data_IF_604100543352
#
_entry.id   IF_604100543352
#
_cell.length_a   1.000
_cell.length_b   1.000
_cell.length_c   1.000
_cell.angle_alpha   90.00
_cell.angle_beta   90.00
_cell.angle_gamma   90.00
#
_symmetry.space_group_name_H-M   'P 1'
#
loop_
_entity.id
_entity.type
_entity.pdbx_description
1 polymer ?
#
# COMPACT_ATOMS: atom_id res chain seq x y z
N UNK A 1 -14.97 -17.51 -16.77
CA UNK A 1 -13.87 -17.57 -17.00
C UNK A 1 -13.05 -16.64 -16.38
N UNK A 2 -12.46 -16.72 -15.50
CA UNK A 2 -11.36 -16.17 -14.60
C UNK A 2 -9.60 -16.67 -15.21
N UNK A 3 -9.74 -15.91 -16.13
CA UNK A 3 -8.44 -15.30 -16.62
C UNK A 3 -7.46 -14.94 -15.32
N UNK A 4 -6.84 -15.87 -15.37
CA UNK A 4 -5.60 -15.29 -14.53
C UNK A 4 -4.26 -14.88 -15.46
N UNK A 5 -4.19 -13.54 -14.85
CA UNK A 5 -3.16 -12.07 -15.58
C UNK A 5 -1.64 -13.64 -15.85
N UNK A 6 -1.36 -13.59 -17.01
CA UNK A 6 0.36 -13.88 -17.23
C UNK A 6 0.99 -13.07 -17.21
N UNK A 7 2.12 -13.58 -16.57
CA UNK A 7 2.96 -12.76 -16.25
C UNK A 7 3.81 -12.25 -17.72
N UNK A 8 3.92 -10.99 -17.93
CA UNK A 8 5.09 -10.30 -19.31
C UNK A 8 5.92 -11.44 -19.87
N UNK A 9 6.96 -11.95 -18.83
CA UNK A 9 7.69 -13.03 -19.35
C UNK A 9 6.79 -14.16 -19.98
N UNK A 10 5.57 -14.82 -19.16
CA UNK A 10 5.15 -15.99 -19.88
C UNK A 10 4.21 -15.69 -21.46
N UNK A 11 3.84 -14.37 -21.27
CA UNK A 11 2.94 -13.89 -22.62
C UNK A 11 3.67 -14.09 -23.85
N UNK A 12 5.30 -13.34 -23.61
CA UNK A 12 6.32 -13.52 -24.32
C UNK A 12 6.86 -14.63 -25.00
N UNK A 13 6.79 -15.35 -24.18
CA UNK A 13 7.15 -16.94 -24.08
C UNK A 13 6.25 -17.90 -25.25
N UNK A 14 4.85 -17.61 -25.06
CA UNK A 14 3.72 -17.74 -25.67
C UNK A 14 3.55 -17.14 -27.49
N UNK A 15 3.72 -15.65 -27.32
CA UNK A 15 3.71 -15.42 -28.21
C UNK A 15 5.17 -16.00 -29.31
N UNK A 16 6.40 -16.10 -28.67
CA UNK A 16 7.66 -16.90 -29.25
C UNK A 16 6.83 -18.29 -29.27
N UNK A 17 6.39 -19.04 -28.97
CA UNK A 17 6.13 -20.09 -29.43
C UNK A 17 5.04 -20.03 -30.54
N UNK A 18 4.04 -19.14 -30.54
CA UNK A 18 3.26 -19.45 -31.75
C UNK A 18 3.67 -18.95 -32.76
N UNK A 19 5.24 -18.06 -33.35
CA UNK A 19 5.83 -17.93 -34.30
C UNK A 19 6.43 -18.83 -35.11
N UNK A 20 7.37 -19.45 -33.39
CA UNK A 20 7.95 -20.79 -33.84
C UNK A 20 7.25 -21.93 -34.53
N UNK A 21 5.95 -22.25 -34.21
CA UNK A 21 5.09 -23.44 -34.67
C UNK A 21 5.11 -22.82 -36.05
N UNK A 22 4.03 -21.41 -36.16
CA UNK A 22 4.07 -20.81 -37.65
C UNK A 22 5.05 -21.29 -38.77
N UNK A 23 6.27 -21.33 -38.03
CA UNK A 23 7.28 -21.34 -39.28
C UNK A 23 7.12 -22.92 -39.44
N UNK A 24 7.05 -23.73 -38.72
CA UNK A 24 7.34 -25.35 -38.61
C UNK A 24 5.77 -26.18 -39.73
N UNK A 25 4.88 -25.26 -39.82
CA UNK A 25 3.96 -25.47 -40.62
C UNK A 25 3.89 -24.59 -41.68
N UNK A 26 4.70 -24.28 -42.33
CA UNK A 26 4.65 -22.94 -43.25
C UNK A 26 3.65 -21.41 -43.29
N UNK A 27 3.18 -21.26 -42.03
CA UNK A 27 1.94 -20.37 -42.24
C UNK A 27 2.50 -18.88 -41.43
N UNK A 28 3.92 -18.78 -41.43
CA UNK A 28 4.61 -17.74 -40.91
C UNK A 28 4.22 -16.47 -41.67
N UNK A 29 3.85 -16.47 -43.01
CA UNK A 29 3.15 -15.03 -43.17
C UNK A 29 2.32 -14.45 -42.87
N UNK A 30 1.38 -15.54 -42.66
CA UNK A 30 -0.06 -15.15 -42.22
C UNK A 30 0.06 -15.19 -40.84
N UNK A 31 0.66 -15.36 -39.81
CA UNK A 31 1.15 -14.95 -38.95
C UNK A 31 1.64 -13.84 -38.44
N UNK A 32 2.19 -13.42 -39.03
CA UNK A 32 3.13 -11.93 -39.35
C UNK A 32 2.15 -11.25 -39.54
N UNK A 33 1.33 -11.04 -40.79
CA UNK A 33 0.47 -10.24 -41.16
C UNK A 33 -0.78 -10.09 -39.87
N UNK A 34 -1.51 -11.09 -39.36
CA UNK A 34 -2.66 -11.07 -38.08
C UNK A 34 -1.65 -10.30 -37.34
N UNK A 35 -0.34 -10.73 -36.81
CA UNK A 35 0.37 -9.60 -35.71
C UNK A 35 0.32 -8.38 -36.08
N UNK A 36 0.46 -8.02 -37.01
CA UNK A 36 0.13 -6.23 -37.69
C UNK A 36 -1.05 -5.81 -37.77
N UNK A 37 -2.00 -6.65 -38.02
CA UNK A 37 -3.12 -6.20 -37.92
C UNK A 37 -3.37 -5.66 -35.87
N UNK A 38 -3.23 -7.02 -35.00
CA UNK A 38 -3.24 -6.91 -34.06
C UNK A 38 -2.49 -5.92 -33.21
N UNK A 39 -1.19 -5.43 -33.93
CA UNK A 39 -0.48 -4.11 -33.24
C UNK A 39 -1.45 -2.66 -33.85
N UNK A 40 -1.95 -2.63 -34.76
CA UNK A 40 -2.69 -1.57 -35.51
C UNK A 40 -3.86 -1.26 -34.21
N UNK A 41 -4.24 -2.53 -33.34
CA UNK A 41 -5.55 -2.22 -32.38
C UNK A 41 -5.30 -1.49 -31.01
N UNK A 42 -6.13 -0.57 -31.11
CA UNK A 42 -5.74 1.11 -29.86
C UNK A 42 -6.54 -0.14 -28.83
N UNK A 43 -5.65 -0.99 -27.79
CA UNK A 43 -5.80 -1.78 -26.73
C UNK A 43 -6.62 -0.90 -25.54
N UNK A 44 -6.31 0.67 -25.61
CA UNK A 44 -6.76 1.68 -24.87
C UNK A 44 -8.81 1.30 -24.67
N UNK A 45 -9.09 0.87 -26.59
CA UNK A 45 -10.38 1.05 -26.41
C UNK A 45 -11.05 -0.25 -25.70
N UNK A 46 -10.00 -1.35 -25.80
CA UNK A 46 -10.47 -2.57 -25.49
C UNK A 46 -11.68 -2.95 -24.33
N UNK A 47 -12.19 -3.85 -23.72
CA UNK A 47 -13.16 -4.09 -23.05
C UNK A 47 -11.92 -4.68 -22.07
N UNK A 48 -11.16 -5.70 -22.17
CA UNK A 48 -10.27 -6.10 -21.52
C UNK A 48 -9.34 -4.90 -21.11
N UNK A 49 -8.98 -3.73 -22.04
CA UNK A 49 -8.10 -3.27 -20.96
C UNK A 49 -8.77 -1.85 -20.10
N UNK A 50 -9.82 -1.55 -20.72
CA UNK A 50 -11.17 -0.90 -19.25
C UNK A 50 -11.30 -1.67 -17.95
N UNK A 51 -11.58 -3.23 -18.02
CA UNK A 51 -11.72 -3.88 -17.13
C UNK A 51 -10.41 -4.30 -16.24
N UNK A 52 -8.75 -4.32 -17.03
CA UNK A 52 -7.78 -3.70 -16.49
C UNK A 52 -7.69 -2.82 -15.26
N UNK A 53 -7.87 -1.56 -16.13
CA UNK A 53 -7.69 0.07 -15.37
C UNK A 53 -8.72 -0.09 -14.27
N UNK A 54 -9.99 -0.49 -14.39
CA UNK A 54 -10.70 0.07 -13.19
C UNK A 54 -10.06 -0.78 -12.00
N UNK A 55 -9.68 -2.28 -12.65
CA UNK A 55 -8.93 -2.99 -11.22
C UNK A 55 -8.27 -2.10 -10.48
N UNK A 56 -7.17 -1.51 -11.59
CA UNK A 56 -6.13 -1.13 -11.12
C UNK A 56 -6.05 0.25 -9.92
N UNK A 57 -7.30 0.79 -10.94
CA UNK A 57 -7.77 2.03 -10.06
C UNK A 57 -8.37 1.79 -8.37
N UNK A 58 -9.42 0.31 -8.80
CA UNK A 58 -9.77 0.23 -7.26
C UNK A 58 -8.93 -0.20 -6.46
N UNK A 59 -7.75 -1.27 -6.82
CA UNK A 59 -6.89 -1.57 -5.85
C UNK A 59 -6.04 -0.22 -5.24
N UNK A 60 -5.36 0.71 -6.52
CA UNK A 60 -4.75 1.51 -6.14
C UNK A 60 -5.39 2.95 -4.81
N UNK A 61 -6.41 2.82 -5.19
CA UNK A 61 -7.33 3.93 -4.31
C UNK A 61 -7.28 3.00 -3.19
N UNK A 62 -7.38 1.58 -3.08
CA UNK A 62 -8.42 1.08 -1.56
C UNK A 62 -6.91 0.90 -0.36
N UNK A 63 -5.92 0.53 -1.20
CA UNK A 63 -4.79 0.48 -0.60
C UNK A 63 -4.05 1.87 -0.19
N UNK A 64 -4.34 3.33 -1.31
CA UNK A 64 -3.66 4.12 -0.78
C UNK A 64 -4.71 5.12 0.34
N UNK A 65 -5.92 4.63 0.39
CA UNK A 65 -6.69 5.29 1.16
C UNK A 65 -6.56 4.28 2.73
N UNK A 66 -6.38 3.18 2.36
CA UNK A 66 -5.72 2.58 3.68
C UNK A 66 -5.01 2.82 4.56
N UNK A 67 -3.69 3.11 3.42
CA UNK A 67 -2.55 3.68 4.08
C UNK A 67 -2.36 5.04 4.75
N UNK A 68 -3.07 6.26 4.11
CA UNK A 68 -3.06 7.29 4.40
C UNK A 68 -3.78 7.16 5.95
N UNK A 69 -5.23 6.47 5.81
CA UNK A 69 -5.70 6.78 7.13
C UNK A 69 -5.05 6.33 8.15
N UNK A 70 -4.18 5.28 7.93
CA UNK A 70 -3.28 4.87 9.03
C UNK A 70 -2.26 5.82 9.38
N UNK A 71 -1.72 6.36 8.76
CA UNK A 71 -0.83 7.04 8.86
C UNK A 71 -1.29 8.72 9.26
N UNK A 72 -2.23 8.76 8.81
CA UNK A 72 -3.09 10.42 9.39
C UNK A 72 -3.37 10.14 10.91
N UNK A 73 -4.17 8.76 11.40
CA UNK A 73 -4.84 8.31 12.41
C UNK A 73 -3.40 8.03 13.50
N UNK A 74 -2.29 7.77 12.96
CA UNK A 74 -0.74 7.27 13.33
C UNK A 74 -0.31 9.07 14.30
N UNK A 75 -0.28 9.45 12.96
CA UNK A 75 -0.02 11.10 13.04
C UNK A 75 -0.85 11.80 14.12
N UNK A 76 -1.82 12.06 13.69
CA UNK A 76 -3.15 12.93 14.87
C UNK A 76 -2.61 12.57 16.52
N UNK A 77 -2.66 11.04 16.82
CA UNK A 77 -2.57 10.36 18.20
C UNK A 77 -1.70 11.06 18.46
N UNK A 78 -0.45 11.23 17.75
CA UNK A 78 1.28 11.44 18.26
C UNK A 78 1.25 13.19 18.67
N UNK A 79 0.24 14.03 17.60
CA UNK A 79 0.33 15.11 17.83
C UNK A 79 -0.26 15.83 18.99
N UNK A 80 -1.61 14.85 19.25
CA UNK A 80 -2.85 15.17 20.47
C UNK A 80 -1.43 14.55 21.94
N UNK A 81 -0.90 13.47 21.54
CA UNK A 81 0.02 12.67 23.10
C UNK A 81 0.65 13.69 23.67
N UNK A 82 1.68 14.36 21.92
CA UNK A 82 2.61 15.53 22.63
C UNK A 82 2.31 16.49 23.40
N UNK A 83 1.38 16.86 22.89
CA UNK A 83 0.14 18.12 23.18
C UNK A 83 -0.36 18.01 24.89
N UNK A 84 -0.67 16.80 24.90
CA UNK A 84 -1.32 16.43 26.30
C UNK A 84 -0.21 16.58 27.44
N UNK A 85 1.46 16.13 27.07
CA UNK A 85 2.28 16.05 27.80
C UNK A 85 3.16 17.49 28.30
N UNK A 86 2.97 18.14 27.02
CA UNK A 86 3.36 19.59 27.44
C UNK A 86 2.58 20.07 27.98
N UNK A 87 1.36 20.18 28.22
CA UNK A 87 0.30 21.00 28.70
C UNK A 87 0.38 20.28 30.54
N UNK A 88 0.87 19.18 30.31
CA UNK A 88 0.46 18.55 32.10
C UNK A 88 2.23 18.13 32.54
N UNK A 89 2.86 18.17 32.02
CA UNK A 89 4.15 17.70 32.49
C UNK A 89 5.55 19.06 32.33
N UNK A 90 4.86 19.76 31.12
CA UNK A 90 5.99 21.00 30.76
C UNK A 90 6.89 20.31 30.24
N UNK A 91 8.27 20.98 30.47
CA UNK A 91 9.61 20.19 29.81
C UNK A 91 10.08 19.57 30.79
N UNK A 92 9.54 18.43 31.89
CA UNK A 92 9.82 17.30 32.61
C UNK A 92 9.42 16.31 31.06
N UNK A 93 8.18 16.47 30.72
CA UNK A 93 7.63 15.70 29.74
C UNK A 93 8.44 15.45 28.41
N UNK A 94 9.06 15.88 27.87
CA UNK A 94 9.81 16.55 26.73
C UNK A 94 10.74 15.30 26.50
N UNK A 95 11.41 14.41 26.87
CA UNK A 95 12.06 13.28 26.52
C UNK A 95 11.42 11.63 26.22
N UNK A 96 9.99 11.70 26.93
CA UNK A 96 9.07 11.21 26.44
C UNK A 96 8.40 11.76 24.88
N UNK A 97 8.25 12.79 24.31
CA UNK A 97 7.86 13.07 23.25
C UNK A 97 8.92 12.56 22.26
N UNK A 98 10.21 12.13 22.14
CA UNK A 98 11.42 11.65 21.52
C UNK A 98 11.02 9.81 21.61
N UNK A 99 10.65 9.61 22.48
CA UNK A 99 10.52 7.70 22.81
C UNK A 99 9.07 8.12 21.86
N UNK A 100 8.11 8.44 22.11
CA UNK A 100 7.05 8.53 21.88
C UNK A 100 7.02 8.41 19.35
N UNK A 101 7.96 8.98 18.89
CA UNK A 101 7.90 9.29 17.77
C UNK A 101 8.25 7.78 16.91
N UNK A 102 8.49 6.96 17.32
CA UNK A 102 9.54 5.61 17.34
C UNK A 102 8.39 4.68 17.47
N UNK A 103 7.10 5.08 18.25
CA UNK A 103 5.75 4.25 18.15
C UNK A 103 5.19 4.22 16.93
N UNK A 104 4.16 3.08 16.68
CA UNK A 104 3.51 2.74 14.87
C UNK A 104 2.68 2.30 15.18
N UNK A 105 2.57 1.35 16.77
CA UNK A 105 1.60 0.41 17.26
C UNK A 105 0.38 1.84 17.13
N UNK A 106 -0.79 1.95 16.56
CA UNK A 106 -2.43 2.93 16.63
C UNK A 106 -2.52 2.43 18.58
N UNK A 107 -2.87 0.82 18.66
CA UNK A 107 -3.48 0.64 19.74
C UNK A 107 -2.89 1.14 20.97
N UNK A 108 -1.37 1.13 20.77
CA UNK A 108 -0.54 1.17 22.34
C UNK A 108 -0.53 2.97 22.33
N UNK A 109 -0.69 3.68 20.96
CA UNK A 109 -0.77 5.16 20.73
C UNK A 109 -1.92 5.98 22.03
N UNK A 110 -3.34 5.10 21.43
CA UNK A 110 -4.57 5.33 21.91
C UNK A 110 -4.46 4.87 23.42
N UNK A 111 -3.83 3.48 24.35
CA UNK A 111 -3.63 3.14 25.51
C UNK A 111 -3.05 4.25 26.18
N UNK A 112 -1.69 5.22 25.56
CA UNK A 112 -0.58 6.45 26.14
C UNK A 112 -1.95 7.61 26.47
N UNK A 113 -2.46 7.51 25.18
CA UNK A 113 -3.66 8.57 25.22
C UNK A 113 -4.52 8.66 26.56
N UNK A 114 -4.79 7.82 26.80
CA UNK A 114 -6.28 7.10 27.72
C UNK A 114 -5.16 6.88 29.31
N UNK A 115 -4.13 7.05 29.03
CA UNK A 115 -3.45 6.47 30.53
C UNK A 115 -2.85 8.05 31.09
N UNK A 116 -2.27 9.26 29.84
CA UNK A 116 -2.00 10.60 30.19
C UNK A 116 -3.36 11.16 31.07
N UNK A 117 -4.73 10.79 30.61
CA UNK A 117 -5.59 11.43 31.26
C UNK A 117 -5.90 10.89 32.74
N UNK A 118 -5.47 9.72 33.13
CA UNK A 118 -5.34 9.14 34.37
C UNK A 118 -4.33 9.22 35.03
N UNK A 119 -3.14 9.21 34.60
CA UNK A 119 -1.65 9.47 35.36
C UNK A 119 -1.46 10.36 36.40
N UNK A 120 -1.13 10.09 37.33
CA UNK A 120 -1.28 11.21 38.82
C UNK A 120 0.14 11.52 38.58
N UNK A 121 1.06 10.76 38.16
CA UNK A 121 2.53 11.59 37.51
C UNK A 121 3.34 10.97 36.00
N UNK A 122 4.71 11.74 35.92
CA UNK A 122 5.25 11.43 34.25
C UNK A 122 5.40 9.74 34.23
N UNK A 123 5.69 9.37 35.94
CA UNK A 123 6.50 7.78 35.79
C UNK A 123 5.43 7.20 35.42
N UNK A 124 4.27 7.22 35.11
CA UNK A 124 2.96 6.63 34.98
C UNK A 124 3.64 6.20 33.60
N UNK A 125 3.36 6.79 32.91
CA UNK A 125 3.73 7.58 31.06
C UNK A 125 4.98 6.39 30.50
N UNK A 126 5.88 6.90 31.36
CA UNK A 126 7.05 6.25 30.95
C UNK A 126 7.03 5.03 30.87
N UNK A 127 6.49 4.72 32.57
CA UNK A 127 6.10 2.94 32.32
C UNK A 127 5.47 2.69 31.42
N UNK A 128 4.80 3.07 30.29
CA UNK A 128 3.99 2.29 29.40
C UNK A 128 4.60 2.97 28.11
N UNK A 129 5.40 3.89 28.17
CA UNK A 129 6.12 4.07 27.06
C UNK A 129 7.13 3.06 26.66
N UNK A 130 8.17 2.99 27.80
CA UNK A 130 9.09 2.16 27.74
C UNK A 130 8.58 0.21 27.44
N UNK A 131 7.58 -0.24 27.69
CA UNK A 131 7.23 -1.42 28.37
C UNK A 131 6.68 -1.93 26.37
N UNK A 132 7.74 -2.73 25.80
CA UNK A 132 7.85 -3.06 25.06
C UNK A 132 5.97 -4.22 24.34
N UNK A 133 4.92 -3.81 24.06
CA UNK A 133 4.20 -5.31 23.61
C UNK A 133 4.67 -5.66 22.89
#
# INVERSE_FOLDING_TARGET
>A
MNYRFLSRQKLMELVNKIYILSVLVGRDREVEREMEEVAKIDLTKTRLFRKGLRKGIERGLKEGIKKGLKEGIEKGLKEGIQIDIEERFGDEGRYLIEILKDIKDIEKLKEIKRAINKAEGIQDIEKILRNPK
#
